data_IF_892284252231
#
_entry.id   IF_892284252231
#
_cell.length_a   1.000
_cell.length_b   1.000
_cell.length_c   1.000
_cell.angle_alpha   90.00
_cell.angle_beta   90.00
_cell.angle_gamma   90.00
#
_symmetry.space_group_name_H-M   'P 1'
#
loop_
_entity.id
_entity.type
_entity.pdbx_description
1 polymer ?
#
# COMPACT_ATOMS: atom_id res chain seq x y z
N UNK A 1 4.16 -7.25 7.98
CA UNK A 1 5.29 -5.98 7.83
C UNK A 1 6.35 -6.50 9.15
N UNK A 2 5.51 -7.37 10.25
CA UNK A 2 6.55 -7.28 11.68
C UNK A 2 7.95 -8.39 11.17
N UNK A 3 7.83 -8.99 9.74
CA UNK A 3 8.86 -10.00 9.56
C UNK A 3 10.42 -8.79 8.90
N UNK A 4 10.10 -7.69 8.66
CA UNK A 4 10.57 -6.64 8.07
C UNK A 4 11.72 -6.20 9.52
N UNK A 5 13.14 -6.31 8.50
CA UNK A 5 14.24 -5.58 9.18
C UNK A 5 14.70 -4.54 8.59
N UNK A 6 15.86 -3.78 9.22
CA UNK A 6 16.67 -2.58 8.60
C UNK A 6 17.13 -3.14 7.24
N UNK A 7 17.38 -4.14 7.14
CA UNK A 7 18.25 -4.37 5.57
C UNK A 7 17.27 -4.22 4.94
N UNK A 8 15.68 -4.41 5.05
CA UNK A 8 14.45 -4.44 3.94
C UNK A 8 14.46 -2.55 3.87
N UNK A 9 14.89 -1.91 4.35
CA UNK A 9 14.30 -0.27 4.30
C UNK A 9 14.91 -0.32 3.07
N UNK A 10 15.88 -0.09 1.95
CA UNK A 10 15.89 0.15 0.60
C UNK A 10 14.36 -0.51 -0.47
N UNK A 11 13.86 -1.47 -0.04
CA UNK A 11 12.68 -3.19 -0.95
C UNK A 11 11.77 -1.84 -0.27
N UNK A 12 11.46 -1.43 0.83
CA UNK A 12 10.29 -1.05 1.05
C UNK A 12 10.15 0.30 1.10
N UNK A 13 11.34 1.04 0.99
CA UNK A 13 11.28 2.42 -0.03
C UNK A 13 10.87 2.36 -1.65
N UNK A 14 11.45 1.63 -1.98
CA UNK A 14 11.53 0.84 -3.41
C UNK A 14 9.64 0.83 -4.02
N UNK A 15 9.15 -0.29 -3.17
CA UNK A 15 7.96 -0.62 -2.98
C UNK A 15 6.84 0.38 -2.64
N UNK A 16 6.79 1.25 -1.85
CA UNK A 16 5.98 2.66 -1.77
C UNK A 16 6.38 3.84 -2.94
N UNK A 17 7.82 3.69 -3.90
CA UNK A 17 7.96 4.86 -5.15
C UNK A 17 7.09 4.21 -6.14
N UNK A 18 7.40 2.45 -6.13
CA UNK A 18 6.80 2.07 -7.15
C UNK A 18 4.89 1.98 -7.06
N UNK A 19 4.58 2.26 -6.42
CA UNK A 19 3.24 2.38 -5.71
C UNK A 19 2.46 3.68 -6.37
N UNK A 20 3.51 4.57 -6.05
CA UNK A 20 3.05 5.90 -6.25
C UNK A 20 3.66 6.04 -7.95
N UNK A 21 4.49 5.29 -8.79
CA UNK A 21 4.37 5.34 -10.01
C UNK A 21 3.38 4.98 -10.78
N UNK A 22 2.87 3.47 -10.25
CA UNK A 22 1.38 3.02 -10.52
C UNK A 22 0.17 3.80 -10.61
N UNK A 23 0.49 4.74 -9.42
CA UNK A 23 -0.80 5.66 -9.25
C UNK A 23 -0.74 6.59 -10.55
N UNK A 24 -0.04 7.11 -10.72
CA UNK A 24 0.09 8.15 -11.91
C UNK A 24 -0.40 7.22 -13.19
N UNK A 25 0.52 5.79 -13.45
CA UNK A 25 0.05 4.91 -14.30
C UNK A 25 -1.87 5.03 -14.84
N UNK A 26 -2.30 4.70 -13.74
CA UNK A 26 -3.41 4.02 -13.74
C UNK A 26 -4.44 5.35 -14.07
N UNK A 27 -3.73 6.71 -13.91
CA UNK A 27 -4.28 8.09 -13.57
C UNK A 27 -5.55 7.78 -12.38
N UNK A 28 -4.95 7.64 -11.36
CA UNK A 28 -5.54 7.97 -10.04
C UNK A 28 -4.51 9.21 -8.95
N UNK A 29 -3.42 9.57 -9.67
CA UNK A 29 -2.27 10.37 -9.21
C UNK A 29 -3.13 11.81 -8.54
N UNK A 30 -3.87 12.51 -9.32
CA UNK A 30 -4.16 13.81 -9.10
C UNK A 30 -5.39 13.77 -8.30
N UNK A 31 -6.48 12.96 -8.52
CA UNK A 31 -7.92 13.03 -7.61
C UNK A 31 -7.16 11.98 -6.35
N UNK A 32 -5.87 11.58 -5.83
CA UNK A 32 -5.88 11.10 -5.18
C UNK A 32 -6.26 9.58 -4.40
N UNK A 33 -5.48 8.85 -3.93
CA UNK A 33 -5.00 7.17 -3.70
C UNK A 33 -4.66 7.44 -2.31
N UNK A 34 -5.27 5.94 -1.53
CA UNK A 34 -4.57 5.18 -0.62
C UNK A 34 -4.07 4.39 -0.69
N UNK A 35 -2.64 3.85 -0.41
CA UNK A 35 -1.95 2.92 0.25
C UNK A 35 -2.29 2.08 1.76
N UNK A 36 -2.17 0.65 1.71
CA UNK A 36 -2.57 0.60 2.93
C UNK A 36 -1.87 -0.93 2.85
N UNK A 37 -1.42 -1.40 3.63
CA UNK A 37 -0.35 -2.02 4.55
C UNK A 37 -1.06 -2.66 5.37
N UNK A 38 -1.80 -4.31 5.36
CA UNK A 38 -2.08 -4.67 6.50
C UNK A 38 -0.90 -5.84 7.11
N UNK A 39 -1.51 -5.68 8.56
CA UNK A 39 -0.31 -6.55 9.21
C UNK A 39 -1.10 -7.60 10.35
N UNK A 40 -1.14 -8.88 9.91
CA UNK A 40 -1.76 -10.01 10.88
C UNK A 40 -3.35 -10.06 10.59
N UNK A 41 -3.94 -11.00 10.72
CA UNK A 41 -5.44 -11.39 10.79
C UNK A 41 -6.57 -10.66 10.82
N UNK A 42 -6.15 -9.37 12.64
CA UNK A 42 -6.89 -8.45 12.75
C UNK A 42 -6.48 -7.11 12.12
N UNK A 43 -5.94 -6.71 11.06
CA UNK A 43 -5.81 -5.50 10.00
C UNK A 43 -6.47 -6.03 8.53
N UNK A 44 -6.87 -7.42 8.64
CA UNK A 44 -7.43 -8.02 7.35
C UNK A 44 -6.05 -8.49 6.16
N UNK A 45 -5.44 -9.01 6.86
CA UNK A 45 -4.12 -10.08 5.88
C UNK A 45 -4.84 -11.22 6.22
N UNK A 46 -4.78 -12.14 4.93
CA UNK A 46 -4.99 -13.38 4.55
C UNK A 46 -4.18 -14.32 3.60
N UNK A 47 -3.17 -13.06 2.74
CA UNK A 47 -2.13 -13.69 2.38
C UNK A 47 -0.80 -13.45 3.59
N UNK A 48 0.00 -14.80 3.73
CA UNK A 48 1.16 -14.01 4.21
C UNK A 48 2.33 -13.57 3.82
N UNK A 49 2.22 -13.17 2.60
CA UNK A 49 3.32 -12.39 2.36
C UNK A 49 3.11 -10.81 1.98
N UNK A 50 4.16 -10.05 2.17
CA UNK A 50 3.56 -8.56 2.04
C UNK A 50 3.56 -8.02 0.99
N UNK A 51 2.41 -7.04 0.84
CA UNK A 51 1.83 -6.59 -0.23
C UNK A 51 1.01 -5.16 0.08
N UNK A 52 1.33 -4.21 -1.10
CA UNK A 52 0.64 -3.00 -0.69
C UNK A 52 -0.50 -2.57 -1.42
N UNK A 53 -1.46 -2.47 -0.80
CA UNK A 53 -3.00 -2.37 -1.91
C UNK A 53 -2.27 -0.85 -2.38
N UNK A 54 -2.82 -0.63 -3.72
CA UNK A 54 -3.14 0.89 -4.30
C UNK A 54 -4.60 0.90 -4.70
N UNK A 55 -5.24 1.57 -3.96
CA UNK A 55 -7.04 1.82 -4.06
C UNK A 55 -7.09 3.66 -4.39
N UNK A 56 -7.47 3.56 -5.48
CA UNK A 56 -8.18 5.17 -6.51
C UNK A 56 -9.35 4.97 -7.38
N UNK A 57 -9.56 5.79 -7.92
CA UNK A 57 -10.74 5.76 -9.03
C UNK A 57 -11.96 6.67 -8.54
N UNK A 58 -12.08 6.90 -7.57
CA UNK A 58 -13.55 7.29 -6.51
C UNK A 58 -12.62 7.58 -5.03
N UNK A 59 -13.88 9.15 -4.51
CA UNK A 59 -13.85 8.96 -3.14
C UNK A 59 -13.37 7.53 -2.22
N UNK A 60 -12.71 8.33 -1.13
CA UNK A 60 -11.81 7.21 -0.47
C UNK A 60 -13.07 7.41 0.84
N UNK A 61 -13.41 6.89 1.67
CA UNK A 61 -14.10 7.21 2.91
C UNK A 61 -13.07 7.33 4.24
N UNK A 62 -13.70 7.31 5.36
CA UNK A 62 -12.84 7.56 6.69
C UNK A 62 -14.25 7.10 7.50
N UNK A 63 -13.52 6.35 8.71
CA UNK A 63 -12.05 5.56 8.64
C UNK A 63 -12.08 4.55 7.40
N UNK A 64 -10.98 4.19 7.38
CA UNK A 64 -10.26 3.34 6.43
C UNK A 64 -10.44 1.99 6.26
N UNK A 65 -11.81 1.31 6.58
CA UNK A 65 -12.13 0.08 7.39
C UNK A 65 -12.28 0.66 9.11
#
# INVERSE_FOLDING_TARGET
LNDASEEDCWLLGHLLLVAKRLAQQEQVADDGYRLVINTNSGAGQTVFHLHCHLLGGRPLQWPPG
#
